data_IF_671564251447
#
_entry.id   IF_671564251447
#
_cell.length_a   1.000
_cell.length_b   1.000
_cell.length_c   1.000
_cell.angle_alpha   90.00
_cell.angle_beta   90.00
_cell.angle_gamma   90.00
#
_symmetry.space_group_name_H-M   'P 1'
#
loop_
_entity.id
_entity.type
_entity.pdbx_description
1 polymer ?
#
# COMPACT_ATOMS: atom_id res chain seq x y z
N UNK A 1 -24.67 5.75 4.81
CA UNK A 1 -23.90 5.01 5.99
C UNK A 1 -22.66 6.21 5.98
N UNK A 2 -22.75 6.40 7.87
CA UNK A 2 -21.70 7.83 8.54
C UNK A 2 -20.34 8.27 7.44
N UNK A 3 -19.89 6.89 7.12
CA UNK A 3 -18.06 6.68 6.75
C UNK A 3 -17.69 7.34 5.53
N UNK A 4 -19.15 6.94 4.84
CA UNK A 4 -18.83 6.93 3.40
C UNK A 4 -19.41 8.78 3.14
N UNK A 5 -20.16 9.50 4.03
CA UNK A 5 -20.20 10.84 4.22
C UNK A 5 -19.07 11.96 4.26
N UNK A 6 -18.58 11.16 5.52
CA UNK A 6 -17.49 11.55 5.92
C UNK A 6 -16.36 11.76 5.02
N UNK A 7 -16.13 10.49 4.29
CA UNK A 7 -15.07 10.21 3.74
C UNK A 7 -15.24 11.21 1.91
N UNK A 8 -16.15 10.80 1.43
CA UNK A 8 -16.67 12.05 0.60
C UNK A 8 -16.55 13.51 0.28
N UNK A 9 -17.00 13.83 1.69
CA UNK A 9 -16.51 15.44 1.96
C UNK A 9 -15.21 15.89 2.21
N UNK A 10 -14.19 15.18 2.70
CA UNK A 10 -12.72 15.63 2.88
C UNK A 10 -11.92 15.10 1.53
N UNK A 11 -12.54 14.10 1.15
CA UNK A 11 -11.79 13.90 -0.62
C UNK A 11 -12.33 13.98 -1.65
N UNK A 12 -13.24 14.85 -1.50
CA UNK A 12 -13.58 15.46 -3.36
C UNK A 12 -13.21 16.55 -3.16
N UNK A 13 -12.41 16.34 -4.84
CA UNK A 13 -11.09 16.94 -5.13
C UNK A 13 -10.20 17.04 -4.69
N UNK A 14 -9.55 16.04 -3.74
CA UNK A 14 -8.14 16.18 -3.03
C UNK A 14 -7.58 15.41 -4.65
N UNK A 15 -6.13 16.18 -4.58
CA UNK A 15 -5.07 15.61 -5.55
C UNK A 15 -4.32 14.20 -4.47
N UNK A 16 -4.22 13.16 -5.24
CA UNK A 16 -3.27 12.14 -4.71
C UNK A 16 -1.80 12.07 -4.74
N UNK A 17 -1.44 13.09 -5.27
CA UNK A 17 0.26 13.47 -5.57
C UNK A 17 0.09 14.73 -5.63
N UNK A 18 1.28 15.02 -5.15
CA UNK A 18 1.15 16.85 -5.26
C UNK A 18 1.76 17.30 -6.52
N UNK A 19 1.27 18.47 -6.58
CA UNK A 19 1.62 19.27 -8.23
C UNK A 19 0.25 19.29 -8.26
N UNK A 20 -0.99 18.90 -7.87
CA UNK A 20 -2.39 18.59 -9.05
C UNK A 20 -2.52 17.73 -9.58
N UNK A 21 -2.04 16.82 -9.21
CA UNK A 21 -2.28 15.75 -9.94
C UNK A 21 -3.12 14.18 -9.61
N UNK A 22 -3.93 13.83 -9.97
CA UNK A 22 -4.58 12.19 -9.81
C UNK A 22 -5.78 13.29 -8.70
N UNK A 23 -6.30 14.06 -9.32
CA UNK A 23 -7.92 14.95 -8.25
C UNK A 23 -8.79 13.74 -8.23
N UNK A 24 -9.39 13.57 -7.26
CA UNK A 24 -10.28 12.69 -6.69
C UNK A 24 -11.82 13.31 -7.03
N UNK A 25 -12.79 12.51 -7.46
CA UNK A 25 -14.04 12.74 -7.92
C UNK A 25 -15.11 11.82 -7.50
N UNK A 26 -15.52 11.87 -6.59
CA UNK A 26 -16.68 10.86 -5.77
C UNK A 26 -18.32 11.12 -6.09
N UNK A 27 -18.89 9.85 -6.34
CA UNK A 27 -20.12 9.87 -6.28
C UNK A 27 -20.82 8.55 -5.61
N UNK A 28 -22.08 8.77 -5.09
CA UNK A 28 -22.73 7.52 -4.26
C UNK A 28 -23.40 6.55 -5.44
N UNK A 29 -22.56 5.91 -5.56
CA UNK A 29 -23.59 4.24 -6.19
C UNK A 29 -24.75 4.08 -5.70
N UNK A 30 -25.53 3.54 -6.76
CA UNK A 30 -27.19 3.31 -6.48
C UNK A 30 -26.94 1.72 -5.34
N UNK A 31 -25.97 0.84 -6.04
CA UNK A 31 -25.43 -0.14 -5.69
C UNK A 31 -25.52 0.22 -3.90
N UNK A 32 -26.37 -1.23 -2.97
CA UNK A 32 -25.93 -1.41 -1.41
C UNK A 32 -24.73 -2.18 -1.00
N UNK A 33 -24.67 -3.30 -1.65
CA UNK A 33 -23.07 -3.99 -1.96
C UNK A 33 -22.54 -4.29 -3.07
N UNK A 34 -21.28 -5.05 -3.37
CA UNK A 34 -20.33 -5.56 -4.48
C UNK A 34 -19.69 -6.44 -4.15
N UNK A 35 -20.14 -7.14 -5.00
CA UNK A 35 -19.46 -8.70 -5.21
C UNK A 35 -18.06 -8.58 -6.10
N UNK A 36 -17.23 -9.50 -5.08
CA UNK A 36 -15.87 -9.52 -5.64
C UNK A 36 -15.61 -10.86 -6.03
N UNK A 37 -15.15 -11.50 -7.33
CA UNK A 37 -14.85 -12.70 -7.43
C UNK A 37 -13.78 -13.59 -7.17
N UNK A 38 -12.74 -12.58 -7.59
CA UNK A 38 -11.49 -12.66 -7.51
C UNK A 38 -10.39 -11.34 -6.59
N UNK A 39 -9.59 -11.78 -5.65
CA UNK A 39 -8.32 -10.98 -4.90
C UNK A 39 -7.56 -11.07 -5.73
N UNK A 40 -6.93 -9.79 -6.44
CA UNK A 40 -6.03 -9.00 -7.25
C UNK A 40 -6.02 -7.56 -7.11
N UNK A 41 -4.75 -7.44 -7.99
CA UNK A 41 -4.45 -6.06 -8.50
C UNK A 41 -5.49 -4.93 -9.18
N UNK A 42 -6.80 -5.46 -9.50
CA UNK A 42 -7.54 -4.87 -9.61
C UNK A 42 -9.20 -4.90 -8.95
N UNK A 43 -9.44 -6.14 -7.88
CA UNK A 43 -10.74 -6.04 -7.41
C UNK A 43 -9.55 -7.00 -6.03
N UNK A 44 -10.42 -6.28 -4.83
CA UNK A 44 -9.83 -6.94 -3.16
C UNK A 44 -11.27 -6.68 -2.41
N UNK A 45 -11.88 -8.03 -1.75
CA UNK A 45 -12.17 -8.40 -0.43
C UNK A 45 -11.60 -7.91 0.56
N UNK A 46 -11.79 -7.18 1.34
CA UNK A 46 -10.93 -6.65 2.53
C UNK A 46 -11.84 -7.30 3.93
N UNK A 47 -12.97 -8.05 4.10
CA UNK A 47 -13.58 -8.86 4.88
C UNK A 47 -13.48 -10.40 5.25
N UNK A 48 -13.13 -10.41 4.51
CA UNK A 48 -12.62 -12.07 3.45
C UNK A 48 -11.12 -12.15 4.46
N UNK A 49 -10.72 -13.03 5.80
CA UNK A 49 -9.45 -13.09 6.10
C UNK A 49 -8.44 -13.34 4.92
N UNK A 50 -7.65 -12.07 4.57
CA UNK A 50 -6.40 -12.92 3.67
C UNK A 50 -5.91 -14.33 4.00
N UNK A 51 -5.53 -15.01 3.43
CA UNK A 51 -4.86 -16.27 3.64
C UNK A 51 -2.92 -15.43 3.44
N UNK A 52 -2.70 -16.13 4.71
CA UNK A 52 -1.51 -15.65 5.25
C UNK A 52 -0.49 -15.32 3.93
N UNK A 53 0.31 -14.35 3.43
CA UNK A 53 0.93 -14.14 2.23
C UNK A 53 1.61 -15.48 2.69
N UNK A 54 2.89 -15.87 1.18
CA UNK A 54 3.75 -16.78 1.43
C UNK A 54 5.01 -16.02 2.43
N UNK A 55 5.24 -16.41 3.26
CA UNK A 55 6.64 -15.99 3.93
C UNK A 55 7.59 -15.37 2.85
N UNK A 56 7.54 -14.06 2.39
CA UNK A 56 8.42 -13.79 1.91
C UNK A 56 9.57 -13.47 2.30
N UNK A 57 10.50 -14.39 2.88
CA UNK A 57 11.96 -15.27 3.13
C UNK A 57 12.63 -13.51 3.35
N UNK A 58 11.98 -12.67 3.97
CA UNK A 58 13.52 -11.64 4.34
C UNK A 58 14.64 -11.97 5.53
N UNK A 59 15.02 -12.49 4.91
CA UNK A 59 16.80 -12.55 5.51
C UNK A 59 17.46 -11.11 5.43
N UNK A 60 17.09 -11.24 6.90
CA UNK A 60 17.75 -9.53 7.40
C UNK A 60 19.40 -9.76 7.26
N UNK A 61 19.36 -8.77 6.26
CA UNK A 61 21.17 -8.73 5.83
C UNK A 61 21.31 -7.51 7.20
N UNK A 62 21.90 -8.59 8.20
CA UNK A 62 22.66 -7.78 9.23
C UNK A 62 23.85 -6.84 9.20
N UNK A 63 23.14 -5.74 9.92
CA UNK A 63 24.11 -4.59 10.68
C UNK A 63 25.30 -3.91 9.52
N UNK A 64 25.32 -2.62 9.71
CA UNK A 64 26.91 -1.48 9.37
C UNK A 64 27.86 -2.17 10.05
N UNK A 65 29.40 -1.39 9.92
CA UNK A 65 30.22 -1.28 10.70
C UNK A 65 30.77 -2.73 11.27
N UNK A 66 32.05 -2.83 9.87
CA UNK A 66 33.15 -3.39 10.09
C UNK A 66 34.21 -1.98 10.26
N UNK A 67 35.15 -1.93 10.75
CA UNK A 67 36.21 -1.36 10.95
C UNK A 67 37.49 -1.82 9.42
N UNK A 68 38.31 -0.76 9.32
CA UNK A 68 39.02 -1.40 8.54
C UNK A 68 39.99 -1.35 9.47
N UNK A 69 40.77 -3.22 8.50
CA UNK A 69 42.08 -2.88 9.26
C UNK A 69 43.29 -2.77 8.29
N UNK A 70 43.95 -2.30 7.98
CA UNK A 70 45.18 -1.42 7.12
C UNK A 70 46.04 -2.67 7.10
N UNK A 71 46.41 -3.39 6.22
CA UNK A 71 47.50 -4.30 5.94
C UNK A 71 47.68 -4.09 4.21
N UNK A 72 48.83 -3.35 3.92
CA UNK A 72 49.85 -3.33 2.67
C UNK A 72 49.85 -4.14 2.34
N UNK A 73 50.84 -4.07 0.83
CA UNK A 73 51.37 -5.97 0.25
C UNK A 73 52.31 -5.82 0.44
N UNK A 74 52.85 -7.01 0.18
CA UNK A 74 54.52 -7.53 -0.11
C UNK A 74 54.64 -8.24 -1.17
N UNK A 75 55.83 -7.70 -1.61
CA UNK A 75 56.30 -8.10 -2.94
C UNK A 75 56.76 -9.28 -3.44
#
# INVERSE_FOLDING_TARGET
VQTAIVAKEALEGHCIYDGGFCKLHLSYSRHTDLSIKINNDRSRDYTMPTAPPPVMNVQPSVSGQQQAPMTGPPS
#
